data_IF_560816001693
#
_entry.id   IF_560816001693
#
_cell.length_a   1.000
_cell.length_b   1.000
_cell.length_c   1.000
_cell.angle_alpha   90.00
_cell.angle_beta   90.00
_cell.angle_gamma   90.00
#
_symmetry.space_group_name_H-M   'P 1'
#
loop_
_entity.id
_entity.type
_entity.pdbx_description
1 polymer ?
#
# COMPACT_ATOMS: atom_id res chain seq x y z
N UNK A 1 15.83 15.36 -42.54
CA UNK A 1 16.82 15.22 -41.53
C UNK A 1 17.24 13.63 -41.10
N UNK A 2 18.01 13.00 -41.41
CA UNK A 2 18.74 11.72 -40.75
C UNK A 2 18.50 11.32 -39.31
N UNK A 3 17.94 10.19 -38.66
CA UNK A 3 17.50 9.79 -37.49
C UNK A 3 18.50 9.59 -37.19
N UNK A 4 19.18 10.30 -35.83
CA UNK A 4 20.06 10.13 -35.04
C UNK A 4 20.03 8.63 -34.32
N UNK A 5 21.21 7.79 -34.83
CA UNK A 5 20.73 6.20 -34.09
C UNK A 5 21.13 6.58 -32.48
N UNK A 6 20.17 5.24 -32.45
CA UNK A 6 19.91 5.20 -30.82
C UNK A 6 21.29 4.31 -30.58
N UNK A 7 21.99 5.01 -29.03
CA UNK A 7 22.90 5.30 -28.44
C UNK A 7 22.61 3.69 -27.73
N UNK A 8 22.94 2.61 -28.04
CA UNK A 8 22.55 1.83 -27.34
C UNK A 8 23.64 1.33 -26.18
N UNK A 9 24.62 1.58 -26.52
CA UNK A 9 25.86 1.34 -25.32
C UNK A 9 25.62 1.63 -23.88
N UNK A 10 25.33 2.34 -22.96
CA UNK A 10 24.35 2.41 -21.76
C UNK A 10 24.14 0.86 -21.58
N UNK A 11 23.15 0.14 -22.37
CA UNK A 11 22.03 -1.12 -22.38
C UNK A 11 23.67 -2.02 -21.92
N UNK A 12 24.15 -1.78 -23.38
CA UNK A 12 24.56 -3.23 -23.40
C UNK A 12 26.40 -3.39 -21.80
N UNK A 13 26.11 -1.97 -21.22
CA UNK A 13 27.21 -1.62 -20.21
C UNK A 13 26.48 -2.73 -18.79
N UNK A 14 25.45 -2.71 -18.94
CA UNK A 14 24.32 -3.07 -17.28
C UNK A 14 24.59 -4.86 -17.66
N UNK A 15 23.81 -4.91 -18.88
CA UNK A 15 24.12 -6.47 -19.30
C UNK A 15 25.22 -6.96 -18.82
N UNK A 16 26.55 -6.72 -19.11
CA UNK A 16 27.69 -7.20 -18.75
C UNK A 16 27.85 -7.27 -17.75
N UNK A 17 27.97 -5.96 -16.64
CA UNK A 17 27.90 -6.17 -15.51
C UNK A 17 27.20 -6.85 -14.62
N UNK A 18 25.86 -7.27 -14.75
CA UNK A 18 24.72 -8.16 -14.72
C UNK A 18 25.63 -9.63 -14.98
N UNK A 19 25.92 -9.62 -15.96
CA UNK A 19 26.70 -11.28 -15.90
C UNK A 19 27.43 -11.53 -15.32
N UNK A 20 28.60 -10.15 -15.53
CA UNK A 20 29.90 -10.91 -14.42
C UNK A 20 28.98 -10.95 -12.92
N UNK A 21 28.27 -10.30 -12.61
CA UNK A 21 27.13 -10.77 -11.19
C UNK A 21 26.75 -12.21 -10.91
N UNK A 22 26.43 -12.44 -11.86
CA UNK A 22 25.48 -13.89 -11.71
C UNK A 22 26.70 -14.90 -12.07
N UNK A 23 28.10 -14.43 -12.92
CA UNK A 23 28.39 -15.75 -13.11
C UNK A 23 29.52 -15.80 -12.00
N UNK A 24 29.63 -14.88 -11.17
CA UNK A 24 30.50 -14.86 -9.78
C UNK A 24 29.37 -15.28 -8.64
N UNK A 25 27.96 -15.28 -8.17
CA UNK A 25 27.35 -15.79 -7.61
C UNK A 25 27.06 -17.38 -7.79
N UNK A 26 27.25 -17.62 -9.59
CA UNK A 26 27.25 -19.29 -9.42
C UNK A 26 28.28 -19.65 -9.26
N UNK A 27 29.77 -19.59 -9.49
CA UNK A 27 31.22 -19.50 -8.78
C UNK A 27 31.34 -20.03 -7.41
N UNK A 28 30.85 -18.52 -6.77
CA UNK A 28 30.68 -18.58 -5.54
C UNK A 28 29.28 -20.03 -5.07
N UNK A 29 28.72 -20.06 -5.52
CA UNK A 29 27.45 -21.41 -4.72
C UNK A 29 28.05 -22.72 -5.07
N UNK A 30 29.18 -22.62 -6.28
CA UNK A 30 29.34 -24.18 -6.80
C UNK A 30 30.64 -25.03 -5.52
N UNK A 31 30.97 -23.64 -5.00
CA UNK A 31 31.85 -24.01 -3.80
C UNK A 31 31.39 -24.39 -2.30
N UNK A 32 29.75 -23.95 -2.58
CA UNK A 32 28.99 -24.27 -1.29
C UNK A 32 28.60 -25.73 -1.28
N UNK A 33 28.69 -26.58 -2.34
CA UNK A 33 27.54 -27.31 -2.49
C UNK A 33 28.14 -28.77 -1.39
N UNK A 34 28.86 -28.52 -0.84
CA UNK A 34 29.30 -30.21 0.28
C UNK A 34 30.01 -29.52 1.66
N UNK A 35 28.64 -29.11 2.47
CA UNK A 35 29.21 -28.83 3.56
C UNK A 35 28.01 -29.81 4.40
N UNK A 36 28.41 -30.77 5.81
CA UNK A 36 27.53 -31.02 6.57
C UNK A 36 25.96 -30.22 7.19
N UNK A 37 25.13 -30.80 7.32
CA UNK A 37 24.01 -30.08 8.03
C UNK A 37 24.93 -29.01 8.79
N UNK A 38 24.47 -27.77 9.01
CA UNK A 38 24.98 -26.72 9.83
C UNK A 38 24.03 -26.79 11.49
N UNK A 39 24.62 -26.35 12.24
CA UNK A 39 23.92 -26.80 13.85
C UNK A 39 22.67 -25.96 13.34
N UNK A 40 22.76 -24.45 12.76
CA UNK A 40 21.22 -23.56 12.75
C UNK A 40 19.95 -24.71 12.01
N UNK A 41 20.53 -25.38 11.14
CA UNK A 41 19.23 -26.07 10.33
C UNK A 41 18.50 -27.47 11.62
N UNK A 42 19.64 -27.99 12.43
CA UNK A 42 18.73 -28.98 13.12
C UNK A 42 17.95 -27.86 14.38
N UNK A 43 18.55 -26.51 14.92
CA UNK A 43 17.57 -26.18 15.78
C UNK A 43 16.29 -25.47 14.63
N UNK A 44 16.14 -25.22 13.46
CA UNK A 44 15.08 -24.37 12.77
C UNK A 44 13.82 -25.66 12.21
N UNK A 45 14.87 -26.88 12.32
CA UNK A 45 13.40 -28.18 12.07
C UNK A 45 12.95 -28.59 13.50
N UNK A 46 13.73 -28.47 14.45
CA UNK A 46 13.27 -28.74 16.15
C UNK A 46 11.90 -27.48 16.06
N UNK A 47 12.34 -25.78 16.07
CA UNK A 47 11.23 -25.35 15.87
C UNK A 47 10.50 -25.58 15.09
N UNK A 48 10.35 -25.68 14.14
CA UNK A 48 9.06 -26.02 13.03
C UNK A 48 8.01 -27.20 13.52
N UNK A 49 8.59 -28.38 13.93
CA UNK A 49 7.90 -29.57 14.84
C UNK A 49 7.20 -28.60 15.72
N UNK A 50 7.70 -28.21 16.57
CA UNK A 50 7.07 -27.52 17.66
C UNK A 50 5.99 -26.99 17.11
N UNK A 51 6.20 -25.76 16.32
CA UNK A 51 4.68 -24.66 15.89
C UNK A 51 3.50 -25.69 15.28
N UNK A 52 4.03 -26.76 14.87
CA UNK A 52 3.46 -27.61 14.22
C UNK A 52 2.51 -28.45 15.10
N UNK A 53 3.39 -28.53 16.13
CA UNK A 53 2.07 -29.17 17.60
C UNK A 53 1.70 -28.33 18.20
N UNK A 54 2.13 -27.17 18.18
CA UNK A 54 1.05 -26.06 19.06
C UNK A 54 -0.30 -25.87 18.06
N UNK A 55 -0.21 -26.03 16.82
CA UNK A 55 -1.63 -26.06 15.71
C UNK A 55 -2.15 -27.36 16.26
N UNK A 56 -1.99 -28.21 16.18
CA UNK A 56 -2.34 -29.62 16.37
C UNK A 56 -3.14 -29.05 18.06
N UNK A 57 -2.90 -28.56 18.38
CA UNK A 57 -3.12 -29.06 20.08
C UNK A 57 -4.11 -27.64 19.99
N UNK A 58 -4.07 -26.40 19.36
CA UNK A 58 -5.28 -25.06 18.98
C UNK A 58 -6.76 -26.17 18.24
N UNK A 59 -6.46 -26.52 16.60
CA UNK A 59 -6.88 -27.32 16.18
C UNK A 59 -8.05 -28.25 16.94
N UNK A 60 -7.47 -29.45 18.36
CA UNK A 60 -7.73 -30.21 19.18
C UNK A 60 -8.83 -29.62 19.89
N UNK A 61 -8.40 -28.61 20.49
CA UNK A 61 -8.96 -27.48 21.31
C UNK A 61 -10.39 -27.19 20.50
N UNK A 62 -10.23 -26.59 19.46
CA UNK A 62 -11.58 -26.01 18.82
C UNK A 62 -12.81 -27.34 18.38
N UNK A 63 -12.15 -28.42 18.17
CA UNK A 63 -12.71 -29.54 18.10
C UNK A 63 -13.85 -30.81 19.62
N UNK A 64 -13.61 -30.18 20.67
CA UNK A 64 -13.38 -30.45 22.04
C UNK A 64 -14.78 -30.76 22.30
N UNK A 65 -16.00 -30.59 21.24
CA UNK A 65 -16.91 -31.03 21.76
C UNK A 65 -17.55 -31.76 20.61
N UNK A 66 -16.72 -32.09 19.92
CA UNK A 66 -17.30 -33.34 19.07
C UNK A 66 -16.48 -34.92 19.58
N UNK A 67 -15.61 -34.63 19.86
CA UNK A 67 -14.84 -35.99 20.53
C UNK A 67 -15.44 -36.50 21.90
N UNK A 68 -15.55 -38.00 22.41
CA UNK A 68 -15.52 -38.61 23.51
C UNK A 68 -14.42 -37.85 24.20
N UNK A 69 -14.68 -37.22 25.90
CA UNK A 69 -14.03 -37.08 26.50
C UNK A 69 -12.74 -37.45 27.04
N UNK A 70 -12.78 -38.99 27.12
CA UNK A 70 -11.58 -39.76 27.05
C UNK A 70 -10.73 -39.96 25.95
N UNK A 71 -11.10 -39.57 24.67
CA UNK A 71 -10.24 -39.81 23.45
C UNK A 71 -9.85 -38.18 23.75
N UNK A 72 -10.42 -37.37 23.59
CA UNK A 72 -9.99 -35.86 23.90
C UNK A 72 -8.77 -36.07 24.72
N UNK A 73 -8.74 -36.34 25.88
CA UNK A 73 -7.86 -36.08 27.33
C UNK A 73 -6.70 -36.62 26.74
N UNK A 74 -6.68 -38.31 26.02
CA UNK A 74 -6.00 -39.17 25.67
C UNK A 74 -4.78 -38.53 24.72
N UNK A 75 -5.56 -37.79 22.98
CA UNK A 75 -4.52 -37.47 22.45
C UNK A 75 -4.47 -36.07 22.90
N UNK A 76 -4.66 -34.84 24.03
CA UNK A 76 -4.47 -33.84 23.98
C UNK A 76 -2.86 -33.87 25.24
N UNK A 77 -2.98 -34.97 25.93
CA UNK A 77 -1.72 -35.54 26.77
C UNK A 77 -0.97 -36.12 25.86
N UNK A 78 -0.86 -36.30 24.45
CA UNK A 78 -0.27 -37.23 23.63
C UNK A 78 0.74 -35.49 23.03
N UNK A 79 -0.01 -35.05 22.38
CA UNK A 79 0.59 -33.79 21.91
C UNK A 79 1.26 -33.24 22.66
N UNK A 80 0.48 -32.74 23.93
CA UNK A 80 1.68 -32.12 25.05
C UNK A 80 2.91 -32.59 25.37
N UNK A 81 2.39 -33.69 25.86
CA UNK A 81 4.00 -34.50 25.74
C UNK A 81 5.15 -34.40 24.43
N UNK A 82 4.47 -34.49 23.29
CA UNK A 82 5.30 -34.58 22.19
C UNK A 82 6.08 -33.14 22.15
N UNK A 83 5.66 -31.97 22.20
CA UNK A 83 5.63 -30.61 22.15
C UNK A 83 6.46 -30.34 23.30
N UNK A 84 6.80 -30.89 24.59
CA UNK A 84 7.35 -30.62 25.68
C UNK A 84 8.80 -31.49 24.69
N UNK A 85 8.88 -32.65 24.37
CA UNK A 85 10.00 -33.42 23.93
C UNK A 85 10.65 -32.65 23.12
N UNK A 86 9.66 -31.68 22.12
CA UNK A 86 10.72 -31.03 21.08
C UNK A 86 11.41 -29.84 21.33
N UNK A 87 10.91 -28.88 22.42
CA UNK A 87 10.97 -28.17 23.20
C UNK A 87 12.61 -28.55 24.18
N UNK A 88 12.27 -29.64 24.95
CA UNK A 88 13.33 -29.95 25.63
C UNK A 88 15.02 -30.38 24.59
N UNK A 89 14.39 -30.66 23.31
CA UNK A 89 15.72 -31.04 22.42
C UNK A 89 16.22 -29.97 22.13
N UNK A 90 15.57 -28.90 21.93
CA UNK A 90 15.87 -27.63 21.54
C UNK A 90 16.98 -26.87 22.18
N UNK A 91 16.15 -26.99 23.65
CA UNK A 91 17.38 -26.39 24.44
C UNK A 91 18.67 -27.22 25.27
N UNK A 92 18.57 -28.76 24.83
CA UNK A 92 20.00 -29.25 24.63
C UNK A 92 20.47 -29.02 23.79
N UNK A 93 19.75 -29.00 22.85
CA UNK A 93 21.10 -28.21 21.67
C UNK A 93 21.62 -26.75 22.17
N UNK A 94 20.79 -26.19 22.12
CA UNK A 94 21.53 -24.81 22.29
C UNK A 94 22.22 -25.17 23.48
N UNK A 95 21.92 -25.67 24.82
CA UNK A 95 23.14 -25.94 25.58
C UNK A 95 24.21 -26.47 25.34
N UNK A 96 24.57 -27.57 24.39
CA UNK A 96 25.59 -27.69 23.37
C UNK A 96 26.21 -27.31 22.95
N UNK A 97 25.48 -26.16 22.25
CA UNK A 97 26.06 -25.32 21.50
C UNK A 97 27.09 -23.73 21.91
N UNK A 98 27.13 -24.02 23.00
CA UNK A 98 27.93 -23.12 23.75
C UNK A 98 27.51 -21.92 23.67
N UNK A 99 26.91 -21.08 24.34
CA UNK A 99 26.93 -19.74 24.38
C UNK A 99 26.85 -19.37 25.72
N UNK A 100 28.40 -18.93 25.85
CA UNK A 100 28.91 -18.34 27.05
C UNK A 100 28.87 -16.95 26.62
N UNK A 101 27.47 -16.67 28.03
CA UNK A 101 27.37 -14.87 27.67
C UNK A 101 28.64 -14.22 28.03
N UNK A 102 29.22 -13.22 27.50
CA UNK A 102 30.21 -12.86 27.27
C UNK A 102 31.65 -13.25 26.93
N UNK A 103 31.96 -13.64 25.70
CA UNK A 103 33.45 -13.62 25.00
C UNK A 103 33.15 -13.36 23.88
N UNK A 104 33.51 -11.99 23.00
CA UNK A 104 34.23 -11.81 21.64
C UNK A 104 35.10 -12.47 21.06
N UNK A 105 34.70 -13.63 20.66
CA UNK A 105 35.95 -14.38 20.19
C UNK A 105 36.38 -13.53 18.56
N UNK A 106 37.34 -13.19 18.89
CA UNK A 106 38.19 -12.90 17.62
C UNK A 106 38.51 -14.04 16.86
N UNK A 107 37.82 -13.76 15.71
CA UNK A 107 37.98 -14.94 14.28
C UNK A 107 39.27 -15.24 14.12
N UNK A 108 39.99 -16.32 13.80
CA UNK A 108 41.39 -16.17 13.00
C UNK A 108 41.37 -15.59 11.82
N UNK A 109 42.55 -14.89 11.94
CA UNK A 109 42.42 -13.72 10.57
C UNK A 109 43.10 -15.09 9.52
N UNK A 110 41.93 -15.28 8.68
CA UNK A 110 41.90 -15.70 7.36
C UNK A 110 43.20 -14.37 6.44
N UNK A 111 45.02 -15.40 6.29
CA UNK A 111 45.82 -15.26 4.81
C UNK A 111 45.23 -15.26 3.96
N UNK A 112 44.13 -14.04 3.46
CA UNK A 112 44.53 -13.43 2.33
C UNK A 112 44.92 -12.47 1.91
N UNK A 113 45.21 -12.12 0.73
CA UNK A 113 46.13 -10.93 0.28
C UNK A 113 45.47 -9.83 0.46
N UNK A 114 44.39 -9.85 0.87
CA UNK A 114 43.29 -8.28 1.34
C UNK A 114 42.81 -8.21 2.58
N UNK A 115 43.23 -7.77 3.62
CA UNK A 115 42.37 -7.56 4.86
C UNK A 115 40.95 -7.23 5.11
N UNK A 116 39.97 -8.08 5.77
CA UNK A 116 38.90 -8.02 6.01
C UNK A 116 38.16 -7.04 5.80
N UNK A 117 38.61 -5.47 6.90
CA UNK A 117 38.70 -4.31 6.17
C UNK A 117 38.38 -3.85 5.05
N UNK A 118 39.69 -4.29 4.36
CA UNK A 118 39.76 -3.53 2.78
C UNK A 118 38.77 -4.12 1.76
N UNK A 119 38.19 -5.58 2.25
CA UNK A 119 37.32 -6.34 1.60
C UNK A 119 35.94 -5.22 1.53
N UNK A 120 35.40 -5.01 2.52
CA UNK A 120 34.21 -4.42 3.36
C UNK A 120 34.41 -2.71 2.70
N UNK A 121 35.47 -2.04 3.14
CA UNK A 121 35.68 -0.83 2.09
C UNK A 121 35.70 -0.96 0.81
N UNK A 122 35.90 -1.88 -0.23
CA UNK A 122 35.73 -1.83 -1.53
C UNK A 122 34.32 -2.09 -1.50
N UNK A 123 33.23 -3.17 -1.13
CA UNK A 123 32.48 -3.04 -1.36
C UNK A 123 31.23 -1.76 -1.26
N UNK A 124 31.76 -1.46 0.07
CA UNK A 124 30.99 0.08 0.27
C UNK A 124 31.37 1.02 -0.62
N UNK A 125 32.93 0.99 -0.83
CA UNK A 125 32.84 2.20 -2.26
C UNK A 125 32.10 1.84 -3.22
N UNK A 126 32.32 0.79 -3.86
CA UNK A 126 31.23 0.12 -5.25
C UNK A 126 30.09 0.56 -5.24
N UNK A 127 28.95 0.38 -3.88
CA UNK A 127 27.92 0.49 -3.80
C UNK A 127 27.53 2.41 -4.16
N UNK A 128 28.65 3.01 -2.96
CA UNK A 128 28.07 4.62 -3.20
C UNK A 128 28.58 5.09 -4.78
N UNK A 129 29.71 4.47 -5.46
CA UNK A 129 30.08 4.88 -6.95
C UNK A 129 28.69 4.50 -7.39
N UNK A 130 28.41 3.33 -7.67
CA UNK A 130 26.97 2.87 -8.04
C UNK A 130 25.95 3.97 -7.95
N UNK A 131 25.28 4.14 -6.48
CA UNK A 131 24.52 5.08 -6.42
C UNK A 131 24.55 6.60 -7.11
N UNK A 132 26.01 7.24 -6.56
CA UNK A 132 26.38 8.54 -6.98
C UNK A 132 26.34 8.12 -8.66
N UNK A 133 26.79 7.14 -9.47
CA UNK A 133 26.72 7.41 -10.70
C UNK A 133 24.85 7.53 -11.60
N UNK A 134 24.17 6.72 -10.77
CA UNK A 134 22.91 6.43 -10.94
C UNK A 134 22.28 7.68 -10.48
N UNK A 135 22.62 8.53 -9.20
CA UNK A 135 22.08 9.63 -9.14
C UNK A 135 22.37 10.89 -10.53
N UNK A 136 23.31 10.56 -10.59
CA UNK A 136 24.36 12.04 -12.08
C UNK A 136 23.33 11.50 -13.16
N UNK A 137 23.43 10.23 -13.39
CA UNK A 137 22.71 9.98 -14.95
C UNK A 137 21.13 10.27 -14.71
N UNK A 138 20.78 9.87 -13.57
CA UNK A 138 19.04 10.46 -13.65
C UNK A 138 19.17 11.80 -13.58
N UNK A 139 19.33 12.74 -12.71
CA UNK A 139 19.48 14.19 -13.07
C UNK A 139 19.79 14.38 -14.54
N UNK A 140 21.01 13.66 -14.75
CA UNK A 140 21.91 13.97 -15.82
C UNK A 140 20.77 13.74 -17.25
N UNK A 141 19.97 13.23 -17.07
CA UNK A 141 18.39 12.83 -18.25
C UNK A 141 16.91 13.17 -17.75
N UNK A 142 16.74 14.07 -16.73
CA UNK A 142 16.02 14.66 -16.55
C UNK A 142 15.70 16.21 -17.45
N UNK A 143 15.10 15.31 -18.58
CA UNK A 143 14.91 16.70 -19.31
C UNK A 143 13.33 17.56 -18.44
N UNK A 144 13.45 18.70 -18.45
CA UNK A 144 12.08 19.42 -18.23
C UNK A 144 11.78 18.97 -19.74
N UNK A 145 10.32 18.67 -19.45
CA UNK A 145 9.32 18.61 -20.70
C UNK A 145 8.96 19.50 -21.74
N UNK A 146 9.08 19.74 -23.11
CA UNK A 146 8.74 20.69 -23.82
C UNK A 146 7.01 20.17 -23.86
N UNK A 147 6.61 21.40 -24.56
CA UNK A 147 5.04 20.95 -25.21
C UNK A 147 4.84 20.24 -25.92
N UNK A 148 5.61 19.96 -26.87
CA UNK A 148 5.50 18.84 -28.08
C UNK A 148 6.02 17.58 -27.81
N UNK A 149 5.99 17.01 -26.51
CA UNK A 149 7.08 15.71 -26.03
C UNK A 149 5.72 14.50 -26.04
N UNK A 150 5.52 13.97 -27.16
CA UNK A 150 4.15 13.26 -26.74
C UNK A 150 4.23 11.89 -26.36
N UNK A 151 3.11 11.85 -24.93
CA UNK A 151 3.57 10.73 -24.40
C UNK A 151 4.22 9.33 -24.86
N UNK A 152 5.01 8.43 -24.06
CA UNK A 152 5.06 7.07 -24.45
C UNK A 152 3.96 6.23 -24.22
N UNK A 153 2.76 6.47 -24.61
CA UNK A 153 1.51 5.39 -24.69
C UNK A 153 0.74 5.59 -25.84
N UNK A 154 0.51 5.04 -26.53
CA UNK A 154 -0.69 4.73 -27.69
C UNK A 154 -1.25 5.07 -27.01
N UNK A 155 -2.67 6.02 -26.78
CA UNK A 155 -3.53 6.08 -25.79
C UNK A 155 -4.31 5.98 -27.49
N UNK A 156 -5.29 5.26 -27.74
CA UNK A 156 -6.43 4.61 -28.24
C UNK A 156 -7.03 5.76 -28.79
N UNK A 157 -7.43 5.95 -30.01
CA UNK A 157 -8.42 7.51 -30.73
C UNK A 157 -10.04 7.11 -29.67
N UNK A 158 -10.05 8.12 -28.26
CA UNK A 158 -11.30 7.86 -27.63
C UNK A 158 -10.85 7.41 -26.41
N UNK A 159 -10.09 7.29 -26.01
CA UNK A 159 -9.30 7.61 -24.52
C UNK A 159 -8.20 8.69 -24.43
N UNK A 160 -8.32 9.78 -25.31
CA UNK A 160 -8.08 11.35 -24.57
C UNK A 160 -8.42 11.43 -23.15
N UNK A 161 -7.59 11.38 -22.53
CA UNK A 161 -8.04 12.61 -21.55
C UNK A 161 -8.47 13.94 -21.90
N UNK A 162 -9.77 13.65 -21.33
CA UNK A 162 -11.00 15.21 -21.67
C UNK A 162 -10.03 16.32 -21.04
N UNK A 163 -9.47 17.14 -21.78
CA UNK A 163 -8.90 18.73 -21.73
C UNK A 163 -9.93 19.38 -20.20
N UNK A 164 -9.63 18.45 -19.02
CA UNK A 164 -10.17 19.42 -17.83
C UNK A 164 -9.48 19.53 -17.09
N UNK A 165 -8.19 19.26 -17.01
CA UNK A 165 -7.07 20.34 -16.36
C UNK A 165 -6.90 21.47 -16.33
N UNK A 166 -7.72 22.30 -17.54
CA UNK A 166 -7.21 23.56 -17.21
C UNK A 166 -8.19 24.49 -16.00
N UNK A 167 -9.76 23.64 -16.31
CA UNK A 167 -10.67 24.20 -15.53
C UNK A 167 -10.48 24.20 -14.26
N UNK A 168 -10.01 22.84 -14.05
CA UNK A 168 -9.73 21.93 -12.63
C UNK A 168 -9.42 23.08 -11.73
N UNK A 169 -7.94 23.08 -12.51
CA UNK A 169 -6.81 23.96 -11.63
C UNK A 169 -6.98 25.38 -11.05
N UNK A 170 -8.14 26.41 -12.17
CA UNK A 170 -8.50 27.57 -12.28
C UNK A 170 -9.90 27.52 -11.35
N UNK A 171 -10.29 26.12 -11.00
CA UNK A 171 -11.40 26.71 -9.86
C UNK A 171 -10.72 26.24 -8.31
N UNK A 172 -9.75 25.56 -8.33
CA UNK A 172 -9.17 25.51 -6.71
C UNK A 172 -8.44 26.65 -6.28
N UNK A 173 -7.14 27.08 -7.39
CA UNK A 173 -7.03 28.59 -7.22
C UNK A 173 -7.64 29.33 -6.88
N UNK A 174 -9.05 29.43 -7.86
CA UNK A 174 -9.90 30.80 -7.11
C UNK A 174 -10.45 30.84 -5.73
N UNK A 175 -10.54 29.29 -4.94
CA UNK A 175 -11.25 28.79 -4.16
C UNK A 175 -10.23 29.20 -3.05
N UNK A 176 -8.65 29.13 -3.52
CA UNK A 176 -7.31 29.23 -2.27
C UNK A 176 -7.41 30.76 -2.30
N UNK A 177 -8.20 31.49 -3.25
CA UNK A 177 -7.64 33.23 -3.53
C UNK A 177 -8.96 33.67 -2.09
N UNK A 178 -10.44 32.92 -2.65
CA UNK A 178 -11.20 33.47 -1.77
C UNK A 178 -11.42 33.57 -0.73
N UNK A 179 -10.44 31.85 0.11
CA UNK A 179 -10.45 31.79 1.21
C UNK A 179 -9.32 32.78 2.01
N UNK A 180 -8.09 33.07 1.44
CA UNK A 180 -7.13 33.14 1.77
C UNK A 180 -8.11 34.64 2.10
N UNK A 181 -8.69 35.36 1.01
CA UNK A 181 -9.01 36.93 1.27
C UNK A 181 -9.92 37.02 2.47
N UNK A 182 -10.94 36.40 2.20
CA UNK A 182 -12.08 36.32 3.28
C UNK A 182 -12.27 34.65 4.16
N UNK A 183 -11.47 34.64 5.36
CA UNK A 183 -11.33 32.59 6.24
C UNK A 183 -12.61 32.42 6.36
N UNK A 184 -13.73 33.54 6.30
CA UNK A 184 -15.10 33.02 6.76
C UNK A 184 -16.40 32.86 5.22
N UNK A 185 -15.56 32.90 4.30
CA UNK A 185 -16.86 32.49 3.04
C UNK A 185 -16.18 30.59 2.76
N UNK A 186 -17.64 30.45 3.47
CA UNK A 186 -18.07 28.96 3.55
C UNK A 186 -18.36 28.82 2.40
N UNK A 187 -18.59 29.18 1.21
CA UNK A 187 -18.53 28.17 0.12
C UNK A 187 -17.25 28.45 -0.88
N UNK A 188 -16.20 29.41 -0.46
CA UNK A 188 -14.97 28.89 -1.06
C UNK A 188 -14.35 27.94 -0.04
N UNK A 189 -14.88 27.91 0.76
CA UNK A 189 -14.12 27.04 1.91
C UNK A 189 -14.55 25.36 1.63
N UNK A 190 -16.21 25.48 1.30
CA UNK A 190 -16.63 24.26 0.63
C UNK A 190 -15.98 23.78 -0.38
N UNK A 191 -15.91 24.83 -1.33
CA UNK A 191 -15.06 24.41 -2.85
C UNK A 191 -14.14 23.59 -2.66
N UNK A 192 -13.36 24.73 -2.28
CA UNK A 192 -11.68 24.17 -1.73
C UNK A 192 -11.69 22.80 -0.84
N UNK A 193 -12.64 22.80 -0.09
CA UNK A 193 -12.45 21.15 0.87
C UNK A 193 -13.01 20.15 -0.23
N UNK A 194 -13.59 20.52 -1.04
CA UNK A 194 -14.34 19.49 -2.21
C UNK A 194 -13.37 19.05 -3.19
N UNK A 195 -12.56 20.67 -3.75
CA UNK A 195 -11.75 19.91 -4.87
C UNK A 195 -10.38 19.09 -4.07
N UNK A 196 -9.99 19.78 -2.75
CA UNK A 196 -8.76 18.94 -2.09
C UNK A 196 -9.45 17.20 -1.69
N UNK A 197 -10.51 16.91 -1.44
CA UNK A 197 -10.95 15.82 -1.51
C UNK A 197 -10.79 15.12 -2.97
N UNK A 198 -11.00 15.23 -3.87
CA UNK A 198 -11.12 14.57 -4.96
C UNK A 198 -9.67 14.36 -5.44
N UNK A 199 -8.49 15.73 -5.17
CA UNK A 199 -7.14 15.45 -5.05
C UNK A 199 -7.07 14.40 -4.19
N UNK A 200 -8.03 13.59 -3.76
CA UNK A 200 -6.93 13.17 -2.34
C UNK A 200 -5.90 13.60 -1.02
N UNK A 201 -5.90 15.58 -1.15
CA UNK A 201 -5.23 16.13 -0.06
C UNK A 201 -5.85 15.93 0.91
N UNK A 202 -6.50 14.81 1.38
CA UNK A 202 -7.51 14.80 2.68
C UNK A 202 -6.89 15.70 3.82
N UNK A 203 -5.75 15.50 4.50
CA UNK A 203 -5.32 16.73 5.40
C UNK A 203 -5.72 18.12 5.39
N UNK A 204 -5.53 18.38 4.16
CA UNK A 204 -5.61 19.62 3.84
C UNK A 204 -7.19 19.92 4.23
N UNK A 205 -7.93 19.09 3.36
CA UNK A 205 -8.81 19.27 3.08
C UNK A 205 -9.82 19.04 4.37
N UNK A 206 -9.14 18.15 5.76
CA UNK A 206 -9.97 18.43 6.92
C UNK A 206 -9.72 19.75 7.23
N UNK A 207 -8.14 20.31 7.67
CA UNK A 207 -7.78 21.89 7.77
C UNK A 207 -8.79 23.06 7.61
N UNK A 208 -9.66 22.81 5.94
CA UNK A 208 -10.25 23.77 5.64
C UNK A 208 -11.44 23.45 6.06
N UNK A 209 -11.83 21.83 6.34
CA UNK A 209 -13.26 21.99 6.60
C UNK A 209 -14.36 21.65 8.03
N UNK A 210 -12.70 21.58 8.99
CA UNK A 210 -12.77 21.77 10.77
C UNK A 210 -12.82 23.82 10.94
N UNK A 211 -12.09 24.48 9.93
CA UNK A 211 -12.04 25.49 10.14
C UNK A 211 -13.38 25.88 9.49
N UNK A 212 -14.05 25.87 8.67
CA UNK A 212 -14.75 26.56 8.01
C UNK A 212 -16.29 25.94 9.12
N UNK A 213 -16.53 24.71 9.32
CA UNK A 213 -17.45 24.24 10.57
C UNK A 213 -17.32 24.78 11.97
N UNK A 214 -15.94 25.59 12.08
CA UNK A 214 -16.04 26.44 13.48
C UNK A 214 -16.45 27.49 13.00
N UNK A 215 -16.76 28.46 12.02
CA UNK A 215 -17.95 29.40 11.99
C UNK A 215 -18.95 29.00 11.55
N UNK A 216 -19.52 28.57 10.59
CA UNK A 216 -21.06 27.72 10.76
C UNK A 216 -21.00 26.17 11.00
N UNK A 217 -21.08 25.32 12.39
CA UNK A 217 -21.51 24.13 12.51
C UNK A 217 -22.72 23.57 11.31
N UNK A 218 -23.61 24.08 10.96
CA UNK A 218 -24.93 23.58 10.79
C UNK A 218 -24.90 23.77 8.79
N UNK A 219 -23.23 23.88 8.27
CA UNK A 219 -23.53 23.93 6.65
C UNK A 219 -23.07 22.39 6.12
N UNK A 220 -24.49 22.47 5.70
CA UNK A 220 -24.66 20.70 5.34
C UNK A 220 -23.68 20.11 4.26
N UNK A 221 -22.96 20.78 3.18
CA UNK A 221 -22.22 20.70 2.21
C UNK A 221 -20.53 20.60 3.09
N UNK A 222 -20.22 21.48 4.02
CA UNK A 222 -19.25 20.56 4.73
C UNK A 222 -19.19 19.67 5.48
N UNK A 223 -20.26 19.64 6.20
CA UNK A 223 -20.72 18.15 6.93
C UNK A 223 -20.45 17.06 6.03
N UNK A 224 -21.36 17.32 4.83
CA UNK A 224 -20.88 16.10 4.21
C UNK A 224 -19.02 15.80 3.73
N UNK A 225 -18.88 16.53 3.71
CA UNK A 225 -17.00 16.74 3.35
C UNK A 225 -16.17 16.68 4.74
N UNK A 226 -16.83 16.49 5.70
CA UNK A 226 -16.57 16.40 7.30
C UNK A 226 -16.49 14.37 6.97
N UNK A 227 -17.68 13.99 6.78
CA UNK A 227 -17.85 12.42 6.70
C UNK A 227 -17.52 11.67 5.81
N UNK A 228 -17.04 12.75 4.63
CA UNK A 228 -16.19 11.69 3.42
C UNK A 228 -14.88 11.56 4.43
N UNK A 229 -14.40 12.44 4.86
CA UNK A 229 -12.82 12.53 5.69
C UNK A 229 -12.45 11.68 6.96
N UNK A 230 -14.02 11.79 7.78
CA UNK A 230 -14.27 10.75 8.21
C UNK A 230 -13.71 9.31 7.94
N UNK A 231 -14.56 8.88 6.61
CA UNK A 231 -14.03 7.29 6.38
C UNK A 231 -12.86 7.09 5.78
N UNK A 232 -12.54 8.24 5.19
CA UNK A 232 -10.96 8.04 4.59
C UNK A 232 -9.86 8.13 5.84
N UNK A 233 -10.08 8.39 7.16
CA UNK A 233 -9.68 8.33 8.50
C UNK A 233 -9.45 6.95 9.05
N UNK A 234 -10.53 6.22 8.27
CA UNK A 234 -10.94 4.90 8.52
C UNK A 234 -12.55 4.48 9.67
N UNK A 235 -12.86 5.75 9.73
CA UNK A 235 -14.02 5.99 10.52
C UNK A 235 -15.51 5.83 9.65
N UNK A 236 -15.36 4.54 8.68
CA UNK A 236 -15.97 4.37 7.84
C UNK A 236 -17.61 3.99 8.09
N UNK A 237 -17.85 3.32 9.20
CA UNK A 237 -18.86 3.31 9.87
C UNK A 237 -19.30 4.34 10.57
N UNK A 238 -18.89 5.14 11.33
CA UNK A 238 -19.60 6.30 11.59
C UNK A 238 -20.32 7.64 10.50
N UNK A 239 -18.76 7.68 9.71
CA UNK A 239 -19.03 8.16 8.08
C UNK A 239 -20.71 7.90 7.71
N UNK A 240 -20.38 6.31 7.82
CA UNK A 240 -21.78 6.19 6.61
C UNK A 240 -23.15 6.56 7.27
N UNK A 241 -23.51 6.28 8.53
CA UNK A 241 -24.39 6.88 9.60
C UNK A 241 -24.50 8.14 9.50
N UNK A 242 -23.17 9.21 9.69
CA UNK A 242 -23.54 10.69 9.11
C UNK A 242 -23.90 10.87 8.27
N UNK A 243 -23.21 10.52 7.27
CA UNK A 243 -23.84 11.06 5.68
C UNK A 243 -25.00 10.62 5.41
N UNK A 244 -25.63 8.63 5.57
CA UNK A 244 -26.58 8.35 5.58
C UNK A 244 -28.23 9.57 6.40
N UNK A 245 -27.79 10.10 7.65
CA UNK A 245 -28.50 10.71 8.18
C UNK A 245 -29.00 12.16 7.59
N UNK A 246 -27.54 12.67 6.96
CA UNK A 246 -27.52 14.14 6.22
C UNK A 246 -28.43 13.89 4.89
N UNK A 247 -28.18 12.75 4.40
CA UNK A 247 -29.34 12.75 2.65
C UNK A 247 -30.82 12.44 3.13
N UNK A 248 -31.29 11.83 4.07
CA UNK A 248 -32.21 11.83 4.49
C UNK A 248 -33.12 12.65 5.11
N UNK A 249 -32.38 13.83 5.68
CA UNK A 249 -32.87 15.17 6.24
C UNK A 249 -32.81 16.17 5.37
N UNK A 250 -31.71 16.24 4.56
CA UNK A 250 -31.51 17.48 3.89
C UNK A 250 -31.04 17.15 2.35
N UNK A 251 -32.34 17.92 1.36
CA UNK A 251 -32.25 17.28 0.26
C UNK A 251 -30.91 18.00 -0.54
N UNK A 252 -30.30 19.20 0.36
CA UNK A 252 -29.13 19.40 -0.90
C UNK A 252 -27.92 18.51 -0.04
N UNK A 253 -27.84 17.22 0.57
CA UNK A 253 -26.67 16.48 1.07
C UNK A 253 -27.05 15.64 0.31
N UNK A 254 -26.80 15.38 -1.08
CA UNK A 254 -27.66 14.65 -2.08
C UNK A 254 -25.95 14.12 -2.73
N UNK A 255 -25.20 14.99 -2.70
CA UNK A 255 -24.02 14.47 -3.16
C UNK A 255 -23.13 13.70 -2.15
N UNK A 256 -23.29 13.34 -1.13
CA UNK A 256 -23.47 12.12 -0.23
C UNK A 256 -23.65 11.26 -0.42
N UNK A 257 -24.87 10.79 -1.26
CA UNK A 257 -24.64 9.60 -2.18
C UNK A 257 -23.73 8.85 -3.04
N UNK A 258 -23.10 10.08 -3.43
CA UNK A 258 -21.86 9.96 -4.88
C UNK A 258 -20.89 9.35 -3.92
N UNK A 259 -20.05 10.13 -2.75
CA UNK A 259 -19.31 9.62 -2.17
C UNK A 259 -19.25 8.55 -1.22
N UNK A 260 -20.67 8.00 -1.16
CA UNK A 260 -20.72 6.84 0.00
C UNK A 260 -20.66 5.60 -1.05
N UNK A 261 -21.20 5.91 -2.76
CA UNK A 261 -21.01 5.14 -3.52
C UNK A 261 -19.57 4.75 -4.01
N UNK A 262 -18.85 5.91 -4.13
CA UNK A 262 -17.28 6.01 -4.13
C UNK A 262 -16.29 4.83 -3.04
N UNK A 263 -16.82 5.39 -1.75
CA UNK A 263 -16.60 4.97 -0.85
C UNK A 263 -16.66 2.90 -0.55
N UNK A 264 -17.90 3.09 -1.21
CA UNK A 264 -18.48 1.54 -1.23
C UNK A 264 -17.63 0.32 -1.84
N UNK A 265 -16.83 1.19 -3.42
CA UNK A 265 -16.39 1.02 -4.16
C UNK A 265 -15.20 0.65 -4.16
N UNK A 266 -14.54 1.51 -2.79
CA UNK A 266 -13.34 1.34 -2.15
C UNK A 266 -13.34 0.23 -1.29
N UNK A 267 -13.84 -0.47 -0.72
CA UNK A 267 -14.66 -1.25 -0.13
C UNK A 267 -14.70 -2.70 -0.67
N UNK A 268 -15.27 -2.29 -2.35
CA UNK A 268 -15.21 -3.73 -3.07
C UNK A 268 -16.88 -4.22 -3.22
N UNK A 269 -17.67 -3.45 -2.25
CA UNK A 269 -19.23 -3.65 -1.98
C UNK A 269 -19.46 -2.59 -3.53
N UNK A 270 -19.53 -3.35 -4.44
CA UNK A 270 -19.93 -3.02 -5.37
C UNK A 270 -21.65 -2.74 -5.54
N UNK A 271 -22.66 -3.78 -4.71
CA UNK A 271 -24.03 -3.97 -4.69
C UNK A 271 -24.11 -2.54 -4.21
N UNK A 272 -23.32 -2.21 -2.61
CA UNK A 272 -23.79 -0.77 -2.16
C UNK A 272 -23.62 0.23 -2.76
N UNK A 273 -21.99 0.42 -3.59
CA UNK A 273 -22.05 1.53 -4.56
C UNK A 273 -23.04 1.86 -5.55
N UNK A 274 -23.78 0.07 -6.47
CA UNK A 274 -24.65 0.28 -7.25
C UNK A 274 -25.75 1.13 -6.54
N UNK A 275 -26.38 0.76 -5.27
CA UNK A 275 -27.42 1.61 -4.63
C UNK A 275 -27.49 2.86 -4.04
N UNK A 276 -26.22 3.26 -4.21
CA UNK A 276 -25.71 4.70 -3.52
C UNK A 276 -26.40 5.86 -5.13
N UNK A 277 -25.65 5.11 -6.09
CA UNK A 277 -25.24 5.46 -7.29
C UNK A 277 -26.90 6.16 -8.12
N UNK A 278 -27.70 5.05 -7.82
CA UNK A 278 -29.09 4.82 -8.47
C UNK A 278 -30.16 5.70 -7.34
N UNK A 279 -30.00 5.70 -6.38
CA UNK A 279 -30.46 6.65 -5.74
C UNK A 279 -30.25 8.02 -6.00
N UNK A 280 -28.77 8.68 -6.23
CA UNK A 280 -28.66 10.31 -6.94
C UNK A 280 -28.81 10.31 -7.45
N UNK A 281 -29.45 9.22 -8.78
CA UNK A 281 -29.30 9.27 -10.09
C UNK A 281 -31.41 9.61 -10.17
N UNK A 282 -31.89 9.17 -9.30
CA UNK A 282 -33.21 9.41 -8.96
C UNK A 282 -33.98 10.60 -8.14
N UNK A 283 -32.89 10.92 -7.37
CA UNK A 283 -33.45 12.24 -6.14
C UNK A 283 -32.87 13.48 -6.70
N UNK A 284 -31.61 13.62 -7.71
CA UNK A 284 -31.10 14.23 -8.73
C UNK A 284 -31.52 14.24 -9.96
N UNK A 285 -32.07 15.60 -10.01
CA UNK A 285 -32.24 16.11 -11.72
C UNK A 285 -31.14 15.50 -12.45
N UNK A 286 -31.12 15.24 -13.57
CA UNK A 286 -29.98 14.63 -14.91
C UNK A 286 -28.94 15.82 -15.56
N UNK A 287 -29.64 16.93 -15.60
CA UNK A 287 -28.86 18.65 -15.80
C UNK A 287 -27.63 18.60 -14.58
N UNK A 288 -27.85 17.86 -13.18
CA UNK A 288 -26.62 17.78 -12.11
C UNK A 288 -26.15 16.70 -12.20
N UNK A 289 -26.12 15.89 -12.88
CA UNK A 289 -25.22 14.52 -12.90
C UNK A 289 -24.03 14.92 -13.00
N UNK A 290 -22.92 13.81 -12.96
CA UNK A 290 -21.78 14.28 -12.84
C UNK A 290 -21.68 13.15 -14.16
N UNK A 291 -20.49 13.80 -14.94
CA UNK A 291 -20.54 12.79 -16.65
C UNK A 291 -20.06 10.98 -16.13
N UNK A 292 -19.58 10.92 -15.48
CA UNK A 292 -19.20 9.70 -14.94
C UNK A 292 -20.76 8.69 -14.27
N UNK A 293 -21.34 8.96 -13.59
CA UNK A 293 -22.35 8.66 -13.12
C UNK A 293 -23.16 7.68 -13.93
N UNK A 294 -23.75 7.75 -14.38
CA UNK A 294 -24.77 7.04 -15.36
C UNK A 294 -23.69 5.65 -16.05
N UNK A 295 -22.41 5.65 -16.49
CA UNK A 295 -21.72 4.65 -16.93
C UNK A 295 -21.23 3.87 -16.05
N UNK A 296 -20.65 4.43 -14.65
CA UNK A 296 -20.54 3.77 -13.73
C UNK A 296 -22.01 2.63 -12.84
N UNK A 297 -22.90 3.44 -13.31
CA UNK A 297 -24.02 2.67 -12.77
C UNK A 297 -24.30 1.37 -13.68
N UNK A 298 -24.30 1.88 -14.95
CA UNK A 298 -24.12 0.52 -16.17
C UNK A 298 -22.93 -0.19 -15.97
N UNK A 299 -21.80 0.25 -15.78
CA UNK A 299 -21.48 -0.91 -15.43
C UNK A 299 -20.69 -1.68 -14.16
N UNK A 300 -21.13 -1.19 -13.41
CA UNK A 300 -21.90 -2.35 -12.03
C UNK A 300 -22.79 -3.03 -11.99
N UNK A 301 -24.29 -2.61 -12.90
CA UNK A 301 -25.11 -3.47 -13.09
C UNK A 301 -24.74 -4.92 -13.95
N UNK A 302 -23.98 -4.48 -15.11
CA UNK A 302 -23.38 -5.44 -16.08
C UNK A 302 -22.11 -6.42 -15.05
N UNK A 303 -21.48 -6.14 -13.96
CA UNK A 303 -20.43 -6.51 -13.27
C UNK A 303 -21.60 -7.28 -11.83
N UNK A 304 -22.77 -7.11 -11.74
CA UNK A 304 -24.07 -7.93 -10.79
C UNK A 304 -24.72 -8.94 -11.26
N UNK A 305 -25.00 -8.92 -13.21
CA UNK A 305 -25.86 -9.15 -13.46
C UNK A 305 -27.19 -8.54 -13.52
N UNK A 306 -27.45 -7.40 -13.34
CA UNK A 306 -29.10 -6.97 -13.24
C UNK A 306 -29.13 -5.76 -14.28
#
# INVERSE_FOLDING_TARGET
MNPTATNWVPGLIVLTVGLIAAALFLFTRKVAASAPESKDGALEDLERRYQSLIEQLKELAADKHALEPERYEAERKRLELEAVAALRAKDEHLKKGGATPGARREAPAAKGLLSPQLKGALWGGGIVLFFATLSYTLVSEQRTRGEEDAATGRVPPGMGATAQQPQEDTQLTEAMERVKNNPSDLDAAALLSHELIRRQMYEEADRVTNRALAVDPFSVELRVHLGVLKAVRGDEAGAEQDLMKLVDTYPDAQEALLFMGAIAMRQGDKAKALGMFERFAVEVPSEMHPPPLLAAIQQLRGELGR
#
